data_IF_743992053485
#
_entry.id   IF_743992053485
#
_cell.length_a   1.000
_cell.length_b   1.000
_cell.length_c   1.000
_cell.angle_alpha   90.00
_cell.angle_beta   90.00
_cell.angle_gamma   90.00
#
_symmetry.space_group_name_H-M   'P 1'
#
loop_
_entity.id
_entity.type
_entity.pdbx_description
1 polymer ?
2 non-polymer ?
3 non-polymer ?
4 water ?
#
# COMPACT_ATOMS: atom_id res chain seq x y z
N UNK A 24 -8.34 12.95 -6.47
CA UNK A 24 -7.13 12.78 -5.59
C UNK A 24 -7.57 12.48 -4.15
N UNK A 25 -6.62 12.07 -3.30
CA UNK A 25 -6.83 11.90 -1.85
C UNK A 25 -5.69 12.63 -1.12
N UNK A 26 -5.93 13.04 0.13
CA UNK A 26 -4.96 13.86 0.89
C UNK A 26 -4.93 13.35 2.33
N UNK A 27 -3.78 13.42 3.00
CA UNK A 27 -3.66 13.10 4.44
C UNK A 27 -2.67 14.09 5.06
N UNK A 28 -3.10 14.76 6.13
CA UNK A 28 -2.25 15.69 6.90
C UNK A 28 -1.84 15.07 8.23
N UNK A 29 -0.53 14.95 8.48
CA UNK A 29 0.00 14.40 9.75
C UNK A 29 -0.23 15.40 10.89
N UNK A 30 -0.24 16.71 10.60
CA UNK A 30 -0.49 17.73 11.65
C UNK A 30 -1.96 17.62 12.07
N UNK A 31 -2.21 17.32 13.34
CA UNK A 31 -3.57 17.13 13.86
C UNK A 31 -4.08 15.71 13.66
N UNK A 32 -3.27 14.79 13.13
CA UNK A 32 -3.74 13.42 12.82
C UNK A 32 -4.03 12.66 14.12
N UNK A 33 -5.10 11.89 14.08
CA UNK A 33 -5.44 10.96 15.17
C UNK A 33 -5.96 9.66 14.53
N UNK A 34 -6.15 8.59 15.32
CA UNK A 34 -6.66 7.33 14.76
C UNK A 34 -7.91 7.57 13.90
N UNK A 35 -8.81 8.47 14.32
CA UNK A 35 -10.03 8.77 13.53
C UNK A 35 -9.68 9.34 12.15
N UNK A 36 -8.82 10.35 12.04
CA UNK A 36 -8.57 11.05 10.76
C UNK A 36 -7.81 10.10 9.82
N UNK A 37 -6.91 9.32 10.37
CA UNK A 37 -6.17 8.30 9.57
C UNK A 37 -7.14 7.23 9.04
N UNK A 38 -8.05 6.73 9.86
CA UNK A 38 -9.04 5.73 9.41
C UNK A 38 -9.91 6.29 8.31
N UNK A 39 -10.33 7.56 8.43
CA UNK A 39 -11.15 8.25 7.39
C UNK A 39 -10.32 8.43 6.11
N UNK A 40 -9.03 8.78 6.20
CA UNK A 40 -8.12 8.83 5.04
C UNK A 40 -8.08 7.46 4.36
N UNK A 41 -7.85 6.38 5.10
CA UNK A 41 -7.74 5.03 4.47
C UNK A 41 -9.09 4.65 3.83
N UNK A 42 -10.22 4.92 4.49
CA UNK A 42 -11.57 4.70 3.86
C UNK A 42 -11.62 5.48 2.56
N UNK A 43 -11.11 6.71 2.59
CA UNK A 43 -11.15 7.61 1.41
C UNK A 43 -10.19 7.11 0.30
N UNK A 44 -9.04 6.52 0.65
CA UNK A 44 -8.11 5.91 -0.32
C UNK A 44 -8.75 4.68 -0.98
N UNK A 45 -9.41 3.84 -0.19
CA UNK A 45 -10.13 2.67 -0.72
C UNK A 45 -11.20 3.16 -1.72
N UNK A 46 -11.97 4.18 -1.33
CA UNK A 46 -13.13 4.63 -2.14
C UNK A 46 -12.66 5.33 -3.42
N UNK A 47 -11.40 5.76 -3.51
CA UNK A 47 -10.88 6.43 -4.71
C UNK A 47 -10.55 5.39 -5.80
N UNK A 48 -10.59 4.10 -5.51
CA UNK A 48 -10.19 3.02 -6.45
C UNK A 48 -11.42 2.48 -7.18
N UNK A 49 -11.45 2.53 -8.52
CA UNK A 49 -12.66 2.15 -9.24
C UNK A 49 -12.87 0.63 -9.16
N UNK A 50 -14.14 0.22 -9.18
CA UNK A 50 -14.54 -1.19 -9.30
C UNK A 50 -15.91 -1.26 -9.97
N UNK A 51 -16.15 -2.38 -10.64
CA UNK A 51 -17.39 -2.66 -11.41
C UNK A 51 -18.27 -3.63 -10.61
N UNK A 52 -17.64 -4.49 -9.80
CA UNK A 52 -18.37 -5.47 -8.98
C UNK A 52 -17.63 -5.68 -7.66
N UNK A 53 -18.35 -6.27 -6.73
CA UNK A 53 -17.83 -6.84 -5.47
C UNK A 53 -18.02 -8.34 -5.54
N UNK A 54 -17.02 -9.05 -5.02
CA UNK A 54 -16.96 -10.52 -4.83
C UNK A 54 -17.01 -10.75 -3.32
N UNK A 55 -18.04 -11.45 -2.82
CA UNK A 55 -18.30 -11.64 -1.37
C UNK A 55 -18.18 -10.29 -0.66
N UNK A 56 -18.84 -9.26 -1.20
CA UNK A 56 -19.02 -7.92 -0.58
C UNK A 56 -17.69 -7.17 -0.52
N UNK A 57 -16.66 -7.60 -1.26
CA UNK A 57 -15.33 -6.91 -1.35
C UNK A 57 -15.16 -6.34 -2.75
N UNK A 58 -14.84 -5.03 -2.89
CA UNK A 58 -14.50 -4.44 -4.18
C UNK A 58 -13.43 -5.23 -4.94
N UNK A 59 -13.76 -5.56 -6.19
CA UNK A 59 -12.82 -6.20 -7.13
C UNK A 59 -12.17 -5.10 -7.96
N UNK A 60 -10.87 -4.88 -7.81
CA UNK A 60 -10.14 -3.86 -8.61
C UNK A 60 -10.22 -4.24 -10.11
N UNK A 61 -10.07 -3.26 -10.98
CA UNK A 61 -10.27 -3.46 -12.44
C UNK A 61 -9.12 -4.27 -13.02
N UNK A 62 -9.37 -5.06 -14.09
CA UNK A 62 -8.28 -5.74 -14.79
C UNK A 62 -7.24 -4.78 -15.39
N UNK A 63 -7.68 -3.61 -15.86
CA UNK A 63 -6.81 -2.60 -16.53
C UNK A 63 -7.52 -1.26 -16.62
N UNK A 64 -6.74 -0.18 -16.62
CA UNK A 64 -7.16 1.19 -16.98
C UNK A 64 -6.10 1.76 -17.94
N UNK A 65 -6.52 2.34 -19.05
CA UNK A 65 -5.62 2.99 -20.05
C UNK A 65 -5.28 4.43 -19.64
N UNK A 66 -4.06 4.87 -19.95
CA UNK A 66 -3.65 6.28 -19.90
C UNK A 66 -3.52 6.78 -18.47
N UNK A 67 -3.80 8.06 -18.24
CA UNK A 67 -3.57 8.80 -16.98
C UNK A 67 -4.53 8.31 -15.87
N UNK A 68 -5.74 7.88 -16.24
CA UNK A 68 -6.78 7.40 -15.31
C UNK A 68 -6.33 6.22 -14.44
N UNK A 69 -5.25 5.54 -14.84
CA UNK A 69 -4.70 4.41 -14.07
C UNK A 69 -4.16 4.92 -12.73
N UNK A 70 -3.81 6.19 -12.59
CA UNK A 70 -2.97 6.65 -11.45
C UNK A 70 -3.81 7.57 -10.57
N UNK A 71 -3.89 7.19 -9.29
CA UNK A 71 -4.42 8.08 -8.23
C UNK A 71 -3.27 8.93 -7.70
N UNK A 72 -3.48 10.22 -7.47
CA UNK A 72 -2.54 11.11 -6.77
C UNK A 72 -2.92 11.15 -5.29
N UNK A 73 -1.97 10.87 -4.41
CA UNK A 73 -2.11 10.86 -2.95
C UNK A 73 -1.17 11.94 -2.41
N UNK A 74 -1.75 13.02 -1.90
CA UNK A 74 -1.00 14.15 -1.30
C UNK A 74 -0.80 13.81 0.17
N UNK A 75 0.45 13.81 0.64
CA UNK A 75 0.77 13.57 2.06
C UNK A 75 1.54 14.74 2.63
N UNK A 76 1.13 15.22 3.79
CA UNK A 76 1.76 16.39 4.41
C UNK A 76 2.34 15.96 5.76
N UNK A 77 3.60 16.27 6.00
CA UNK A 77 4.31 15.95 7.27
C UNK A 77 3.81 16.91 8.36
N UNK A 78 4.23 16.74 9.61
CA UNK A 78 3.78 17.59 10.75
C UNK A 78 3.94 19.08 10.38
N UNK A 79 5.02 19.40 9.67
CA UNK A 79 5.44 20.80 9.40
C UNK A 79 4.76 21.37 8.13
N UNK A 80 3.89 20.61 7.43
CA UNK A 80 3.10 21.14 6.31
C UNK A 80 3.79 21.01 4.96
N UNK A 81 4.95 20.34 4.94
CA UNK A 81 5.73 20.03 3.73
C UNK A 81 5.08 18.79 3.09
N UNK A 82 5.16 18.64 1.78
CA UNK A 82 4.28 17.68 1.10
C UNK A 82 5.01 16.95 -0.02
N UNK A 83 4.64 15.69 -0.22
CA UNK A 83 4.91 14.91 -1.45
C UNK A 83 3.57 14.46 -2.04
N UNK A 84 3.57 14.25 -3.35
CA UNK A 84 2.44 13.64 -4.06
C UNK A 84 2.87 12.25 -4.53
N UNK A 85 2.11 11.22 -4.14
CA UNK A 85 2.45 9.80 -4.43
C UNK A 85 1.52 9.28 -5.53
N UNK A 86 2.08 8.71 -6.59
CA UNK A 86 1.34 8.11 -7.72
C UNK A 86 1.08 6.66 -7.39
N UNK A 87 -0.20 6.28 -7.40
CA UNK A 87 -0.70 4.91 -7.06
C UNK A 87 -1.46 4.34 -8.24
N UNK A 88 -1.09 3.15 -8.69
CA UNK A 88 -1.81 2.37 -9.73
C UNK A 88 -3.11 1.87 -9.09
N UNK A 89 -4.26 2.24 -9.64
CA UNK A 89 -5.58 1.98 -9.00
C UNK A 89 -5.99 0.53 -9.28
N UNK A 90 -5.30 -0.20 -10.17
CA UNK A 90 -5.65 -1.63 -10.48
C UNK A 90 -5.02 -2.50 -9.41
N UNK A 91 -3.96 -2.05 -8.73
CA UNK A 91 -3.25 -2.96 -7.80
C UNK A 91 -2.74 -2.26 -6.54
N UNK A 92 -3.12 -1.00 -6.32
CA UNK A 92 -2.68 -0.07 -5.23
C UNK A 92 -1.13 -0.02 -5.20
N UNK A 93 -0.45 -0.22 -6.33
CA UNK A 93 1.04 -0.18 -6.35
C UNK A 93 1.50 1.27 -6.41
N UNK A 94 2.39 1.65 -5.49
CA UNK A 94 3.08 2.95 -5.53
C UNK A 94 4.19 2.89 -6.57
N UNK A 95 4.14 3.78 -7.55
CA UNK A 95 5.03 3.81 -8.73
C UNK A 95 6.14 4.84 -8.55
N UNK A 96 5.81 5.95 -7.89
CA UNK A 96 6.71 7.08 -7.78
C UNK A 96 6.05 8.21 -7.02
N UNK A 97 6.76 9.31 -6.89
CA UNK A 97 6.29 10.47 -6.10
C UNK A 97 7.00 11.73 -6.58
N UNK A 98 6.33 12.83 -6.31
CA UNK A 98 6.80 14.18 -6.64
C UNK A 98 7.16 14.89 -5.34
N UNK A 99 8.35 15.45 -5.26
CA UNK A 99 8.81 16.24 -4.11
C UNK A 99 9.32 17.57 -4.65
N UNK A 100 8.52 18.63 -4.49
CA UNK A 100 8.87 20.00 -4.95
C UNK A 100 9.00 19.93 -6.48
N UNK A 101 10.20 20.04 -7.05
CA UNK A 101 10.38 20.18 -8.51
C UNK A 101 11.00 18.92 -9.11
N UNK A 102 11.06 17.83 -8.34
CA UNK A 102 11.73 16.59 -8.75
C UNK A 102 10.80 15.37 -8.58
N UNK A 103 10.65 14.60 -9.64
CA UNK A 103 9.82 13.38 -9.62
C UNK A 103 10.79 12.23 -9.40
N UNK A 104 10.33 11.16 -8.74
CA UNK A 104 11.12 9.95 -8.42
C UNK A 104 10.26 8.75 -8.80
N UNK A 105 10.81 7.82 -9.56
CA UNK A 105 10.08 6.59 -9.97
C UNK A 105 10.95 5.40 -9.69
N UNK A 106 10.35 4.29 -9.26
CA UNK A 106 11.03 2.97 -9.13
C UNK A 106 11.62 2.59 -10.49
N UNK A 107 12.71 1.82 -10.45
CA UNK A 107 13.40 1.31 -11.65
C UNK A 107 12.72 0.00 -12.09
N UNK A 108 11.57 0.10 -12.74
CA UNK A 108 10.73 -1.05 -13.21
C UNK A 108 9.82 -0.56 -14.34
N UNK A 109 9.41 -1.42 -15.30
CA UNK A 109 8.68 -0.92 -16.46
C UNK A 109 7.36 -0.20 -16.12
N UNK A 110 6.61 -0.68 -15.13
CA UNK A 110 5.29 -0.08 -14.81
C UNK A 110 5.49 1.37 -14.35
N UNK A 111 6.57 1.66 -13.64
CA UNK A 111 6.84 3.01 -13.11
C UNK A 111 7.37 3.87 -14.25
N UNK A 112 8.20 3.31 -15.13
CA UNK A 112 8.59 3.99 -16.38
C UNK A 112 7.34 4.45 -17.13
N UNK A 113 6.36 3.57 -17.29
CA UNK A 113 5.10 3.93 -18.02
C UNK A 113 4.35 5.00 -17.24
N UNK A 114 4.27 4.85 -15.93
CA UNK A 114 3.58 5.86 -15.11
C UNK A 114 4.18 7.22 -15.40
N UNK A 115 5.50 7.29 -15.56
CA UNK A 115 6.22 8.58 -15.69
C UNK A 115 5.85 9.27 -17.02
N UNK A 116 5.21 8.56 -17.95
CA UNK A 116 4.60 9.13 -19.20
C UNK A 116 3.33 9.94 -18.90
N UNK A 117 2.71 9.73 -17.74
CA UNK A 117 1.35 10.25 -17.43
C UNK A 117 1.33 11.19 -16.23
N UNK A 118 2.18 10.96 -15.21
CA UNK A 118 2.13 11.76 -13.96
C UNK A 118 3.41 12.58 -13.83
N UNK A 119 3.30 13.73 -13.14
CA UNK A 119 4.44 14.58 -12.71
C UNK A 119 5.19 15.13 -13.93
N UNK A 120 4.43 15.44 -14.96
CA UNK A 120 4.94 15.90 -16.27
C UNK A 120 5.76 17.18 -16.10
N UNK A 121 5.30 18.09 -15.23
CA UNK A 121 5.86 19.46 -15.04
C UNK A 121 7.10 19.40 -14.14
N UNK A 122 7.45 18.25 -13.55
CA UNK A 122 8.66 18.11 -12.73
C UNK A 122 9.86 18.60 -13.55
N UNK A 123 10.79 19.34 -12.92
CA UNK A 123 11.95 19.93 -13.63
C UNK A 123 12.91 18.83 -14.08
N UNK A 124 12.90 17.71 -13.36
CA UNK A 124 13.80 16.57 -13.62
C UNK A 124 13.15 15.32 -13.04
N UNK A 125 13.52 14.18 -13.56
CA UNK A 125 12.93 12.90 -13.17
C UNK A 125 14.09 11.99 -12.76
N UNK A 126 14.10 11.63 -11.50
CA UNK A 126 15.06 10.63 -10.96
C UNK A 126 14.41 9.24 -11.01
N UNK A 127 15.14 8.30 -11.59
CA UNK A 127 14.84 6.86 -11.44
C UNK A 127 15.63 6.37 -10.25
N UNK A 128 14.91 5.88 -9.25
CA UNK A 128 15.54 5.31 -8.03
C UNK A 128 16.35 4.10 -8.48
N UNK A 129 17.43 3.76 -7.74
CA UNK A 129 18.28 2.59 -8.03
C UNK A 129 17.76 1.30 -7.38
N UNK A 130 16.47 1.12 -7.45
CA UNK A 130 15.78 -0.14 -7.08
C UNK A 130 14.36 -0.11 -7.66
N UNK A 131 13.81 -1.28 -7.92
CA UNK A 131 12.37 -1.49 -8.18
C UNK A 131 11.61 -1.29 -6.86
N UNK A 132 10.28 -1.35 -6.96
CA UNK A 132 9.38 -1.02 -5.85
C UNK A 132 8.88 -2.25 -5.14
N UNK A 133 9.46 -3.43 -5.38
CA UNK A 133 9.01 -4.65 -4.65
C UNK A 133 9.79 -4.78 -3.34
N UNK A 134 9.21 -5.51 -2.41
CA UNK A 134 9.77 -5.59 -1.05
C UNK A 134 11.18 -6.18 -1.04
N UNK A 135 11.43 -7.21 -1.84
CA UNK A 135 12.76 -7.88 -1.81
C UNK A 135 13.81 -6.81 -2.14
N UNK A 136 13.59 -5.97 -3.16
CA UNK A 136 14.64 -5.02 -3.62
C UNK A 136 14.68 -3.80 -2.67
N UNK A 137 13.54 -3.32 -2.13
CA UNK A 137 13.60 -2.23 -1.13
C UNK A 137 14.32 -2.71 0.14
N UNK A 138 14.10 -3.94 0.59
CA UNK A 138 14.73 -4.45 1.82
C UNK A 138 16.25 -4.51 1.63
N UNK A 139 16.70 -4.96 0.45
CA UNK A 139 18.15 -4.97 0.12
C UNK A 139 18.70 -3.54 0.18
N UNK A 140 18.02 -2.56 -0.43
CA UNK A 140 18.51 -1.17 -0.46
C UNK A 140 18.47 -0.56 0.93
N UNK A 141 17.47 -0.88 1.76
CA UNK A 141 17.35 -0.29 3.11
C UNK A 141 18.36 -0.93 4.05
N UNK A 142 18.82 -2.14 3.74
CA UNK A 142 19.73 -2.93 4.59
C UNK A 142 19.03 -3.63 5.73
N UNK A 143 17.70 -3.64 5.75
CA UNK A 143 16.86 -4.24 6.83
C UNK A 143 15.62 -4.88 6.20
N UNK A 144 15.21 -6.08 6.63
CA UNK A 144 13.85 -6.54 6.36
C UNK A 144 12.78 -5.69 7.04
N UNK A 145 11.58 -5.69 6.46
CA UNK A 145 10.35 -5.06 7.00
C UNK A 145 10.18 -5.35 8.49
N UNK A 146 10.48 -6.57 8.91
CA UNK A 146 10.30 -7.01 10.32
C UNK A 146 11.02 -6.05 11.28
N UNK A 147 12.08 -5.37 10.83
CA UNK A 147 12.99 -4.64 11.76
C UNK A 147 12.79 -3.13 11.62
N UNK A 148 11.81 -2.69 10.82
CA UNK A 148 11.59 -1.23 10.57
C UNK A 148 10.30 -0.80 11.25
N UNK A 149 10.37 0.04 12.30
CA UNK A 149 9.17 0.54 12.97
C UNK A 149 8.29 1.28 11.97
N UNK A 150 6.98 1.02 12.04
CA UNK A 150 5.98 1.77 11.25
C UNK A 150 4.96 2.42 12.19
N UNK A 151 4.29 3.46 11.69
CA UNK A 151 3.28 4.19 12.44
C UNK A 151 3.13 5.56 11.82
N UNK A 152 2.33 6.41 12.41
CA UNK A 152 2.16 7.77 11.86
C UNK A 152 3.40 8.63 12.09
N UNK A 153 4.11 8.57 13.25
CA UNK A 153 5.40 9.26 13.33
C UNK A 153 6.38 8.80 12.23
N UNK A 154 6.43 7.49 11.98
CA UNK A 154 7.34 6.93 10.97
C UNK A 154 6.96 7.48 9.59
N UNK A 155 5.67 7.62 9.33
CA UNK A 155 5.22 8.25 8.06
C UNK A 155 5.63 9.72 7.98
N UNK A 156 5.50 10.52 9.04
CA UNK A 156 6.07 11.88 9.09
C UNK A 156 7.56 11.80 8.68
N UNK A 157 8.31 10.92 9.32
CA UNK A 157 9.77 10.82 9.07
C UNK A 157 9.99 10.44 7.59
N UNK A 158 9.16 9.56 7.03
CA UNK A 158 9.30 9.08 5.63
C UNK A 158 9.09 10.24 4.67
N UNK A 159 8.05 11.04 4.88
CA UNK A 159 7.73 12.22 4.01
C UNK A 159 8.93 13.17 4.05
N UNK A 160 9.41 13.51 5.25
CA UNK A 160 10.58 14.38 5.41
C UNK A 160 11.76 13.82 4.60
N UNK A 161 12.04 12.52 4.70
CA UNK A 161 13.19 11.88 4.01
C UNK A 161 13.01 12.08 2.51
N UNK A 162 11.79 11.86 2.01
CA UNK A 162 11.57 11.84 0.56
C UNK A 162 11.61 13.23 -0.06
N UNK A 163 11.51 14.30 0.73
CA UNK A 163 11.43 15.67 0.16
C UNK A 163 12.72 16.06 -0.60
N UNK A 164 13.85 15.51 -0.15
CA UNK A 164 15.17 15.70 -0.81
C UNK A 164 15.84 14.34 -0.93
N UNK A 165 16.48 14.12 -2.06
CA UNK A 165 16.94 12.77 -2.48
C UNK A 165 18.05 12.22 -1.55
N UNK A 166 17.86 10.96 -1.14
CA UNK A 166 18.87 10.09 -0.48
C UNK A 166 18.48 8.62 -0.72
N UNK A 167 19.05 7.92 -1.71
CA UNK A 167 18.47 6.63 -2.19
C UNK A 167 18.45 5.61 -1.05
N UNK A 168 19.47 5.53 -0.20
CA UNK A 168 19.47 4.49 0.86
C UNK A 168 18.37 4.82 1.89
N UNK A 169 18.24 6.09 2.27
CA UNK A 169 17.28 6.56 3.31
C UNK A 169 15.88 6.46 2.71
N UNK A 170 15.76 6.78 1.42
CA UNK A 170 14.48 6.68 0.68
C UNK A 170 13.93 5.26 0.69
N UNK A 171 14.76 4.21 0.57
CA UNK A 171 14.23 2.83 0.51
C UNK A 171 13.48 2.52 1.83
N UNK A 172 14.08 2.77 2.98
CA UNK A 172 13.37 2.63 4.26
C UNK A 172 12.09 3.46 4.33
N UNK A 173 12.18 4.74 3.97
CA UNK A 173 10.99 5.63 3.97
C UNK A 173 9.89 5.02 3.09
N UNK A 174 10.27 4.54 1.91
CA UNK A 174 9.27 3.94 0.99
C UNK A 174 8.67 2.70 1.63
N UNK A 175 9.45 1.89 2.33
CA UNK A 175 8.84 0.73 3.03
C UNK A 175 7.78 1.17 4.05
N UNK A 176 8.06 2.22 4.82
CA UNK A 176 7.08 2.83 5.77
C UNK A 176 5.86 3.35 4.98
N UNK A 177 6.10 4.08 3.89
CA UNK A 177 5.03 4.69 3.09
C UNK A 177 4.08 3.62 2.56
N UNK A 178 4.64 2.56 1.99
CA UNK A 178 3.82 1.48 1.36
C UNK A 178 2.92 0.83 2.42
N UNK A 179 3.49 0.58 3.59
CA UNK A 179 2.79 -0.18 4.65
C UNK A 179 1.73 0.70 5.31
N UNK A 180 1.93 2.02 5.36
CA UNK A 180 0.97 2.88 6.09
C UNK A 180 -0.09 3.45 5.15
N UNK A 181 0.02 3.20 3.85
CA UNK A 181 -0.99 3.61 2.86
C UNK A 181 -1.57 2.40 2.14
N UNK A 182 -0.90 1.92 1.10
CA UNK A 182 -1.37 0.77 0.32
C UNK A 182 -1.72 -0.45 1.21
N UNK A 183 -0.84 -0.89 2.10
CA UNK A 183 -1.15 -2.13 2.85
C UNK A 183 -2.36 -1.91 3.75
N UNK A 184 -2.50 -0.73 4.38
CA UNK A 184 -3.64 -0.36 5.26
C UNK A 184 -4.91 -0.30 4.41
N UNK A 185 -4.84 0.20 3.16
CA UNK A 185 -6.03 0.17 2.25
C UNK A 185 -6.49 -1.27 2.01
N UNK A 186 -5.55 -2.18 1.81
CA UNK A 186 -5.87 -3.57 1.46
C UNK A 186 -6.45 -4.32 2.66
N UNK A 187 -6.06 -4.01 3.91
CA UNK A 187 -6.48 -4.84 5.06
C UNK A 187 -6.90 -3.97 6.24
N UNK A 188 -8.11 -4.21 6.74
CA UNK A 188 -8.60 -3.52 7.97
C UNK A 188 -7.63 -3.75 9.13
N UNK A 189 -7.16 -4.97 9.30
CA UNK A 189 -6.23 -5.28 10.39
C UNK A 189 -5.01 -4.33 10.33
N UNK A 190 -4.43 -4.12 9.16
CA UNK A 190 -3.23 -3.25 9.03
C UNK A 190 -3.63 -1.80 9.33
N UNK A 191 -4.78 -1.35 8.86
CA UNK A 191 -5.26 0.01 9.22
C UNK A 191 -5.29 0.11 10.75
N UNK A 192 -5.90 -0.85 11.41
CA UNK A 192 -6.00 -0.85 12.90
C UNK A 192 -4.61 -0.86 13.54
N UNK A 193 -3.66 -1.63 13.00
CA UNK A 193 -2.27 -1.64 13.51
C UNK A 193 -1.66 -0.24 13.41
N UNK A 194 -1.90 0.49 12.31
CA UNK A 194 -1.28 1.83 12.18
C UNK A 194 -2.01 2.81 13.12
N UNK A 195 -3.31 2.64 13.33
CA UNK A 195 -4.05 3.45 14.33
C UNK A 195 -3.45 3.26 15.71
N UNK A 196 -3.09 2.03 16.08
CA UNK A 196 -2.46 1.73 17.39
C UNK A 196 -1.11 2.45 17.49
N UNK A 197 -0.47 2.70 16.35
CA UNK A 197 0.85 3.38 16.18
C UNK A 197 0.69 4.87 15.77
N UNK A 198 -0.38 5.55 16.18
CA UNK A 198 -0.63 6.95 15.76
C UNK A 198 0.40 7.88 16.40
N UNK A 199 0.94 7.47 17.55
CA UNK A 199 1.80 8.34 18.41
C UNK A 199 3.07 7.61 18.84
N UNK A 200 3.27 6.37 18.39
CA UNK A 200 4.42 5.54 18.81
C UNK A 200 4.66 4.46 17.76
N UNK A 201 5.80 4.55 17.08
CA UNK A 201 6.11 3.58 16.01
C UNK A 201 6.42 2.24 16.67
N UNK A 202 6.09 1.16 15.97
CA UNK A 202 6.46 -0.20 16.40
C UNK A 202 6.61 -1.05 15.14
N UNK A 203 7.56 -1.97 15.16
CA UNK A 203 7.75 -2.93 14.05
C UNK A 203 6.44 -3.68 13.82
N UNK A 204 6.21 -4.09 12.55
CA UNK A 204 4.95 -4.69 12.17
C UNK A 204 4.75 -6.02 12.88
N UNK A 205 3.49 -6.31 13.22
CA UNK A 205 3.12 -7.62 13.81
C UNK A 205 3.46 -8.71 12.80
N UNK A 206 3.61 -9.93 13.32
CA UNK A 206 3.75 -11.13 12.47
C UNK A 206 2.59 -11.21 11.47
N UNK A 207 1.35 -10.88 11.90
CA UNK A 207 0.17 -11.01 11.03
C UNK A 207 0.24 -9.93 9.93
N UNK A 208 0.74 -8.72 10.26
CA UNK A 208 0.90 -7.62 9.28
C UNK A 208 1.77 -8.11 8.12
N UNK A 209 2.91 -8.75 8.44
CA UNK A 209 3.82 -9.28 7.39
C UNK A 209 3.11 -10.38 6.56
N UNK A 210 2.44 -11.29 7.24
CA UNK A 210 1.73 -12.42 6.60
C UNK A 210 0.68 -11.92 5.61
N UNK A 211 -0.14 -10.95 6.02
CA UNK A 211 -1.21 -10.40 5.15
C UNK A 211 -0.62 -9.65 3.94
N UNK A 212 0.41 -8.83 4.19
CA UNK A 212 1.14 -8.14 3.10
C UNK A 212 1.54 -9.16 2.05
N UNK A 213 2.11 -10.29 2.48
CA UNK A 213 2.70 -11.31 1.59
C UNK A 213 1.58 -12.11 0.88
N UNK A 214 0.38 -12.13 1.45
CA UNK A 214 -0.73 -13.03 1.08
C UNK A 214 -1.80 -12.34 0.22
N UNK A 215 -1.70 -11.06 -0.05
CA UNK A 215 -2.82 -10.34 -0.70
C UNK A 215 -3.14 -10.89 -2.08
N UNK A 216 -2.15 -11.18 -2.91
CA UNK A 216 -2.36 -11.72 -4.28
C UNK A 216 -3.04 -13.11 -4.16
N UNK A 217 -2.51 -13.96 -3.28
CA UNK A 217 -3.03 -15.31 -3.00
C UNK A 217 -4.45 -15.28 -2.51
N UNK A 218 -4.75 -14.48 -1.48
CA UNK A 218 -6.13 -14.36 -0.95
C UNK A 218 -7.06 -13.82 -2.03
N UNK A 219 -6.62 -12.80 -2.77
CA UNK A 219 -7.41 -12.22 -3.87
C UNK A 219 -7.79 -13.31 -4.86
N UNK A 220 -6.83 -14.15 -5.23
CA UNK A 220 -7.05 -15.22 -6.23
C UNK A 220 -8.06 -16.23 -5.66
N UNK A 221 -7.84 -16.69 -4.44
CA UNK A 221 -8.69 -17.75 -3.84
C UNK A 221 -10.14 -17.25 -3.67
N UNK A 222 -10.33 -15.98 -3.29
CA UNK A 222 -11.69 -15.40 -3.06
C UNK A 222 -12.46 -15.31 -4.37
N UNK A 223 -11.81 -14.87 -5.46
CA UNK A 223 -12.35 -14.95 -6.83
C UNK A 223 -12.67 -16.40 -7.21
N UNK A 224 -11.76 -17.36 -7.02
CA UNK A 224 -12.01 -18.78 -7.38
C UNK A 224 -13.15 -19.36 -6.54
N UNK A 225 -13.34 -18.87 -5.32
CA UNK A 225 -14.41 -19.38 -4.42
C UNK A 225 -15.78 -19.11 -5.03
N UNK A 226 -15.94 -18.02 -5.77
CA UNK A 226 -17.14 -17.84 -6.63
C UNK A 226 -17.01 -18.86 -7.76
N UNK A 227 -17.88 -19.86 -7.79
CA UNK A 227 -17.77 -21.00 -8.71
C UNK A 227 -17.32 -22.24 -7.98
N UNK A 228 -17.05 -22.14 -6.66
CA UNK A 228 -16.65 -23.30 -5.80
C UNK A 228 -17.36 -23.19 -4.44
N UNK A 229 -18.56 -22.61 -4.39
CA UNK A 229 -19.42 -22.58 -3.17
C UNK A 229 -18.68 -21.95 -1.98
N UNK A 230 -17.88 -20.92 -2.25
CA UNK A 230 -17.17 -20.17 -1.19
C UNK A 230 -15.95 -20.91 -0.66
N UNK A 231 -15.55 -22.01 -1.30
CA UNK A 231 -14.40 -22.85 -0.86
C UNK A 231 -13.15 -22.47 -1.66
N UNK A 232 -12.02 -22.25 -0.97
CA UNK A 232 -10.73 -21.92 -1.64
C UNK A 232 -10.27 -23.17 -2.39
N UNK A 233 -9.98 -23.05 -3.68
CA UNK A 233 -9.39 -24.18 -4.45
C UNK A 233 -8.08 -24.60 -3.77
N UNK A 234 -7.31 -23.64 -3.26
CA UNK A 234 -6.04 -23.87 -2.52
C UNK A 234 -6.10 -23.10 -1.20
N UNK A 235 -6.17 -23.81 -0.05
CA UNK A 235 -6.08 -23.14 1.25
C UNK A 235 -4.83 -22.26 1.37
N UNK A 236 -4.97 -21.10 1.99
CA UNK A 236 -3.83 -20.15 2.22
C UNK A 236 -3.45 -20.16 3.69
N UNK A 237 -2.17 -20.32 4.00
CA UNK A 237 -1.66 -20.26 5.40
C UNK A 237 -1.34 -18.80 5.78
N UNK A 238 -1.90 -18.32 6.87
CA UNK A 238 -1.63 -16.95 7.39
C UNK A 238 -1.17 -17.05 8.85
N UNK A 239 -0.67 -15.94 9.36
CA UNK A 239 -0.43 -15.73 10.80
C UNK A 239 -1.54 -14.82 11.35
N UNK A 240 -2.17 -15.26 12.43
CA UNK A 240 -3.32 -14.52 12.99
C UNK A 240 -2.83 -13.49 14.02
N UNK A 241 -3.79 -12.75 14.54
CA UNK A 241 -3.52 -11.57 15.41
C UNK A 241 -2.89 -12.04 16.72
N UNK A 242 -2.90 -13.35 17.00
CA UNK A 242 -2.23 -13.96 18.19
C UNK A 242 -0.82 -14.44 17.82
N UNK A 243 -0.45 -14.42 16.55
CA UNK A 243 0.88 -14.83 16.06
C UNK A 243 0.95 -16.32 15.75
N UNK A 244 -0.22 -16.93 15.61
CA UNK A 244 -0.37 -18.39 15.39
C UNK A 244 -0.68 -18.66 13.91
N UNK A 245 -0.11 -19.72 13.34
CA UNK A 245 -0.35 -20.14 11.95
C UNK A 245 -1.78 -20.71 11.82
N UNK A 246 -2.53 -20.22 10.86
CA UNK A 246 -3.92 -20.66 10.56
C UNK A 246 -4.05 -20.94 9.07
N UNK A 247 -4.89 -21.90 8.73
CA UNK A 247 -5.19 -22.32 7.33
C UNK A 247 -6.54 -21.72 6.97
N UNK A 248 -6.59 -20.83 5.98
CA UNK A 248 -7.87 -20.24 5.49
C UNK A 248 -8.39 -21.08 4.34
N UNK A 249 -9.59 -21.66 4.50
CA UNK A 249 -10.17 -22.64 3.56
C UNK A 249 -11.42 -22.09 2.88
N UNK A 250 -12.08 -21.07 3.41
CA UNK A 250 -13.37 -20.64 2.81
C UNK A 250 -13.70 -19.21 3.22
N UNK A 251 -14.69 -18.66 2.55
CA UNK A 251 -15.04 -17.20 2.59
C UNK A 251 -15.75 -16.87 3.91
N UNK A 252 -16.05 -17.83 4.79
CA UNK A 252 -16.67 -17.50 6.11
C UNK A 252 -15.56 -17.09 7.11
N UNK A 253 -14.29 -17.21 6.71
CA UNK A 253 -13.17 -16.78 7.57
C UNK A 253 -13.26 -15.27 7.80
N UNK A 254 -12.96 -14.82 9.00
CA UNK A 254 -12.86 -13.38 9.37
C UNK A 254 -11.87 -12.69 8.43
N UNK A 255 -10.86 -13.37 7.89
CA UNK A 255 -9.93 -12.69 6.95
C UNK A 255 -10.75 -12.22 5.74
N UNK A 256 -11.77 -12.95 5.33
CA UNK A 256 -12.58 -12.60 4.13
C UNK A 256 -13.79 -11.75 4.57
N UNK A 257 -14.44 -12.07 5.68
CA UNK A 257 -15.70 -11.35 6.06
C UNK A 257 -15.39 -9.97 6.65
N UNK A 258 -14.22 -9.71 7.22
CA UNK A 258 -13.97 -8.38 7.84
C UNK A 258 -12.64 -7.73 7.43
N UNK A 259 -11.61 -8.50 7.14
CA UNK A 259 -10.23 -7.99 7.07
C UNK A 259 -9.94 -7.46 5.69
N UNK A 260 -9.89 -8.32 4.68
CA UNK A 260 -9.47 -7.89 3.32
C UNK A 260 -10.48 -6.83 2.82
N UNK A 261 -10.02 -5.76 2.17
CA UNK A 261 -10.90 -4.62 1.77
C UNK A 261 -10.93 -4.44 0.25
N UNK A 262 -9.99 -5.06 -0.46
CA UNK A 262 -9.80 -4.88 -1.92
C UNK A 262 -9.26 -6.17 -2.48
N UNK A 263 -9.67 -6.52 -3.69
CA UNK A 263 -9.19 -7.76 -4.32
C UNK A 263 -8.42 -7.34 -5.55
N UNK A 264 -7.19 -7.85 -5.66
CA UNK A 264 -6.43 -7.79 -6.92
C UNK A 264 -7.14 -8.66 -7.95
N UNK A 265 -7.35 -8.16 -9.16
CA UNK A 265 -8.11 -8.90 -10.20
C UNK A 265 -7.25 -10.10 -10.65
N UNK A 266 -7.82 -11.31 -10.75
CA UNK A 266 -7.02 -12.53 -11.13
C UNK A 266 -6.32 -12.33 -12.49
N UNK A 267 -6.82 -11.44 -13.34
CA UNK A 267 -6.15 -11.11 -14.63
C UNK A 267 -4.74 -10.57 -14.37
N UNK A 268 -4.52 -9.93 -13.22
CA UNK A 268 -3.21 -9.37 -12.81
C UNK A 268 -2.53 -10.32 -11.81
X LIG B 1 6.61 -9.96 -1.56
X LIG B 1 6.97 -11.29 -2.06
X LIG B 1 7.93 -9.35 -1.22
X LIG B 1 5.74 -10.04 -0.30
X LIG B 1 5.86 -9.19 -2.71
X LIG B 1 5.57 -7.80 -2.61
X LIG B 1 4.35 -7.49 -1.63
X LIG B 1 4.55 -6.34 -1.01
X LIG B 1 3.04 -7.29 -2.33
X LIG B 1 2.10 -8.08 -1.73
X LIG B 1 2.68 -5.76 -2.20
X LIG B 1 1.21 -5.64 -1.79
X LIG B 1 3.48 -5.18 -1.38
X LIG B 1 4.22 -4.08 -2.06
X LIG B 1 5.52 -4.12 -2.36
X LIG B 1 5.87 -2.97 -3.02
X LIG B 1 4.74 -2.20 -3.11
X LIG B 1 4.54 -0.95 -3.70
X LIG B 1 5.45 -0.13 -4.36
X LIG B 1 3.33 -0.38 -3.63
X LIG B 1 2.32 -1.06 -3.04
X LIG B 1 2.50 -2.30 -2.47
X LIG B 1 3.71 -2.86 -2.53
X LIG C 1 -14.74 -22.68 6.79
X LIG C 1 -14.41 -24.02 7.43
X LIG C 1 -14.75 -24.04 8.92
X LIG C 1 -14.20 -22.82 9.64
X LIG C 1 -14.54 -21.55 8.87
X LIG C 1 -14.00 -20.26 9.49
X LIG C 1 -14.45 -26.08 6.12
X LIG C 1 -15.31 -27.15 5.51
X LIG C 1 -15.11 -25.09 6.74
X LIG C 1 -14.20 -25.22 9.53
X LIG C 1 -14.78 -22.77 10.95
X LIG C 1 -14.04 -21.68 7.55
X LIG C 1 -12.56 -20.22 9.38
X LIG C 1 -13.23 -26.12 6.06
#
# INVERSE_FOLDING_TARGET
MSRFSVLSFLILAIFLGGSIVKGDVSFRLSGADPRSYGMFIKDLRNALPFREKVYNIPLLLPSVSGAGRYLLMHLFNYDGKTITVAVDVTNVYIMGYLADTTSYFFNEPAAELASQYVFRDARRKITLPYSGNYERLQIAAGKPREKIPIGLPALDSAISTLLHYDSTAAAGALLVLIQTTAEAARFKYIEQQIQERAYRDEVPSLATISLENSWSGLSKQIQLAQGNNGIFRTPIVLVDNKGNRVQITNVTSKVVTSNIQLLLNTRNIAEGDNGDVSTTHGFSSY
AMP P O1P O2P O3P O5' C5' C4' O4' C3' O3' C2' O2' C1' N9 C8 N7 C5 C6 N6 N1 C2 N3 C4
NAG C1 C2 C3 C4 C5 C6 C7 C8 N2 O3 O4 O5 O6 O7
#
